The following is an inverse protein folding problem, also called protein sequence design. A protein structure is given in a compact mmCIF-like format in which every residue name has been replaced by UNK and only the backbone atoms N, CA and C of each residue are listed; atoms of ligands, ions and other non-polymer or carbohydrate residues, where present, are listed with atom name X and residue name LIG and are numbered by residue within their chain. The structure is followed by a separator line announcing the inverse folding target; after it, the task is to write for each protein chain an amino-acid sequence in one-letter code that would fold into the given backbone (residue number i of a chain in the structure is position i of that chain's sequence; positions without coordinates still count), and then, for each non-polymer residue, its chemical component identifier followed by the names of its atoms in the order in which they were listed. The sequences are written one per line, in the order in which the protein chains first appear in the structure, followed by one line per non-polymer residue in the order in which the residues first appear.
data_IF_926924967105
#
_entry.id   IF_926924967105
#
_cell.length_a   1.000
_cell.length_b   1.000
_cell.length_c   1.000
_cell.angle_alpha   90.00
_cell.angle_beta   90.00
_cell.angle_gamma   90.00
#
_symmetry.space_group_name_H-M   'P 1'
#
loop_
_entity.id
_entity.type
_entity.pdbx_description
1 polymer ?
#
# COMPACT_ATOMS: atom_id res chain seq x y z
N UNK A 1 -55.49 -24.86 -2.82
CA UNK A 1 -54.79 -24.28 -3.66
C UNK A 1 -54.21 -22.76 -4.05
N UNK A 2 -55.01 -22.08 -3.59
CA UNK A 2 -54.64 -20.41 -3.46
C UNK A 2 -53.17 -20.12 -2.54
N UNK A 3 -53.51 -20.60 -1.27
CA UNK A 3 -52.31 -20.64 -0.31
C UNK A 3 -51.13 -21.12 -1.05
N UNK A 4 -50.87 -22.11 -1.68
CA UNK A 4 -49.67 -22.62 -2.24
C UNK A 4 -48.99 -21.77 -3.18
N UNK A 5 -49.66 -21.14 -4.05
CA UNK A 5 -49.71 -20.66 -5.21
C UNK A 5 -48.79 -19.27 -4.89
N UNK A 6 -49.35 -18.55 -3.73
CA UNK A 6 -48.92 -17.33 -2.79
C UNK A 6 -47.36 -18.32 -2.22
N UNK A 7 -47.41 -18.84 -1.62
CA UNK A 7 -46.08 -19.05 -1.00
C UNK A 7 -44.99 -19.40 -2.07
N UNK A 8 -45.56 -19.97 -3.47
CA UNK A 8 -44.46 -20.17 -4.57
C UNK A 8 -43.72 -18.76 -5.01
N UNK A 9 -45.27 -18.22 -4.96
CA UNK A 9 -44.87 -16.54 -5.36
C UNK A 9 -43.87 -16.36 -4.35
N UNK A 10 -43.83 -15.93 -3.55
CA UNK A 10 -42.96 -15.21 -2.53
C UNK A 10 -41.98 -16.29 -2.21
N UNK A 11 -41.70 -17.55 -2.57
CA UNK A 11 -40.26 -18.16 -2.19
C UNK A 11 -39.75 -17.57 -3.96
N UNK A 12 -40.49 -17.16 -5.37
CA UNK A 12 -39.55 -17.07 -6.83
C UNK A 12 -39.19 -15.46 -6.17
N UNK A 13 -39.38 -14.76 -5.69
CA UNK A 13 -38.90 -13.33 -5.45
C UNK A 13 -37.85 -13.57 -4.79
N UNK A 14 -37.52 -13.79 -3.83
CA UNK A 14 -36.43 -14.05 -3.36
C UNK A 14 -35.09 -15.26 -4.10
N UNK A 15 -35.11 -15.40 -5.23
CA UNK A 15 -34.49 -15.93 -5.74
C UNK A 15 -33.46 -15.71 -6.97
N UNK A 16 -34.98 -14.20 -7.40
CA UNK A 16 -34.10 -13.21 -8.26
C UNK A 16 -33.22 -12.12 -8.01
N UNK A 17 -32.42 -12.53 -6.94
CA UNK A 17 -31.71 -11.36 -6.24
C UNK A 17 -30.59 -11.24 -6.05
N UNK A 18 -29.27 -12.06 -6.59
CA UNK A 18 -27.47 -11.90 -6.54
C UNK A 18 -27.15 -12.02 -7.76
N UNK A 19 -27.83 -11.47 -8.54
CA UNK A 19 -26.82 -11.22 -9.84
C UNK A 19 -25.57 -10.40 -9.60
N UNK A 20 -24.11 -10.83 -9.44
CA UNK A 20 -22.83 -10.02 -9.05
C UNK A 20 -22.36 -8.99 -9.78
N UNK A 21 -23.32 -8.86 -10.85
CA UNK A 21 -23.32 -8.29 -11.96
C UNK A 21 -24.27 -6.51 -12.03
N UNK A 22 -25.45 -7.00 -11.10
CA UNK A 22 -26.64 -6.04 -10.68
C UNK A 22 -25.60 -4.72 -10.14
N UNK A 23 -26.47 -3.48 -10.70
CA UNK A 23 -25.88 -2.05 -10.46
C UNK A 23 -26.30 -1.12 -9.74
N UNK A 24 -28.01 -2.05 -8.73
CA UNK A 24 -28.70 -1.36 -8.02
C UNK A 24 -27.77 -1.35 -6.95
N UNK A 25 -28.49 -0.19 -5.89
CA UNK A 25 -28.13 0.33 -4.59
C UNK A 25 -28.01 -0.18 -3.50
N UNK A 26 -28.88 -1.16 -3.78
CA UNK A 26 -28.49 -2.37 -2.52
C UNK A 26 -27.71 -3.46 -2.87
N UNK A 27 -27.57 -3.64 -4.23
CA UNK A 27 -26.48 -4.78 -4.67
C UNK A 27 -25.13 -3.95 -4.19
N UNK A 28 -24.90 -2.86 -4.76
CA UNK A 28 -23.88 -2.10 -4.27
C UNK A 28 -23.51 -1.66 -2.94
N UNK A 29 -24.43 -1.34 -2.28
CA UNK A 29 -23.92 -1.45 -0.70
C UNK A 29 -24.04 -3.10 -0.49
N UNK A 30 -24.43 -4.00 -0.52
CA UNK A 30 -23.61 -5.56 0.04
C UNK A 30 -22.22 -5.83 -0.19
N UNK A 31 -22.23 -5.60 -2.24
CA UNK A 31 -20.61 -5.86 -2.75
C UNK A 31 -20.05 -5.24 -1.76
N UNK A 32 -20.32 -3.93 -1.86
CA UNK A 32 -19.22 -2.88 -0.87
C UNK A 32 -18.75 -3.41 0.80
N UNK A 33 -19.75 -3.93 1.08
CA UNK A 33 -19.67 -3.99 2.59
C UNK A 33 -18.90 -5.62 2.40
N UNK A 34 -19.43 -6.45 1.83
CA UNK A 34 -18.81 -7.62 1.42
C UNK A 34 -17.67 -7.65 1.17
N UNK A 35 -17.07 -6.97 -0.03
CA UNK A 35 -16.11 -6.61 -0.31
C UNK A 35 -14.92 -6.21 0.50
N UNK A 36 -15.51 -5.00 1.30
CA UNK A 36 -14.57 -4.63 2.65
C UNK A 36 -14.35 -5.50 3.86
N UNK A 37 -15.10 -5.96 4.06
CA UNK A 37 -14.94 -6.76 5.35
C UNK A 37 -14.25 -8.08 5.11
N UNK A 38 -14.92 -8.95 3.98
CA UNK A 38 -14.59 -10.70 4.06
C UNK A 38 -13.61 -10.62 2.62
N UNK A 39 -12.37 -9.54 2.63
CA UNK A 39 -11.49 -9.90 1.27
C UNK A 39 -10.64 -8.58 1.16
N UNK A 40 -11.11 -7.42 1.08
CA UNK A 40 -9.51 -6.62 1.08
C UNK A 40 -9.15 -5.98 2.43
N UNK A 41 -10.37 -6.37 3.62
CA UNK A 41 -9.91 -6.24 5.43
C UNK A 41 -8.87 -7.41 5.43
N UNK A 42 -8.94 -8.10 5.73
CA UNK A 42 -8.27 -9.34 5.22
C UNK A 42 -6.76 -9.45 4.73
N UNK A 43 -7.04 -9.47 3.96
CA UNK A 43 -5.69 -8.97 2.68
C UNK A 43 -4.67 -7.65 3.21
N UNK A 44 -5.37 -6.72 3.52
CA UNK A 44 -4.75 -5.28 4.00
C UNK A 44 -4.45 -5.79 5.51
N UNK A 45 -4.94 -6.18 6.19
CA UNK A 45 -4.31 -6.84 7.94
C UNK A 45 -3.25 -7.43 7.58
N UNK A 46 -3.24 -8.83 6.92
CA UNK A 46 -1.82 -9.54 6.54
C UNK A 46 -1.10 -9.01 5.75
N UNK A 47 -1.04 -8.42 5.06
CA UNK A 47 0.31 -6.92 4.31
C UNK A 47 0.40 -6.08 5.49
N UNK A 48 0.14 -5.30 6.42
CA UNK A 48 0.12 -4.69 7.50
C UNK A 48 0.79 -4.94 8.37
N UNK A 49 0.42 -6.83 9.09
CA UNK A 49 1.23 -7.42 9.81
C UNK A 49 2.60 -7.95 9.36
N UNK A 50 2.71 -8.02 8.36
CA UNK A 50 3.52 -8.55 7.50
C UNK A 50 5.13 -7.30 7.51
N UNK A 51 4.56 -6.09 7.04
CA UNK A 51 4.94 -4.88 7.46
C UNK A 51 5.52 -4.27 8.73
N UNK A 52 4.82 -4.91 10.04
CA UNK A 52 5.10 -4.15 10.94
C UNK A 52 5.91 -5.45 11.80
N UNK A 53 5.55 -6.55 11.32
CA UNK A 53 6.78 -7.59 12.22
C UNK A 53 8.31 -8.02 11.25
N UNK A 54 8.31 -7.11 10.20
CA UNK A 54 9.51 -6.50 9.21
C UNK A 54 10.23 -6.13 10.17
N UNK A 55 9.60 -4.64 10.32
CA UNK A 55 10.37 -3.30 11.14
C UNK A 55 11.08 -3.90 12.70
N UNK A 56 9.80 -4.98 13.05
CA UNK A 56 10.34 -5.63 14.52
C UNK A 56 11.38 -6.13 14.71
N UNK A 57 11.37 -7.11 13.72
CA UNK A 57 12.91 -8.21 13.35
C UNK A 57 13.58 -7.62 12.99
N UNK A 58 13.83 -6.16 12.76
CA UNK A 58 14.48 -5.51 12.35
C UNK A 58 15.58 -4.70 13.13
N UNK A 59 16.90 -5.33 13.56
CA UNK A 59 18.13 -4.72 14.19
C UNK A 59 18.38 -3.48 13.82
N UNK A 60 18.70 -2.42 14.36
CA UNK A 60 19.03 -1.10 13.93
C UNK A 60 20.41 -1.09 14.18
N UNK A 61 21.42 -0.91 13.22
CA UNK A 61 23.03 -0.58 13.88
C UNK A 61 22.86 1.09 13.65
N UNK A 62 23.27 1.65 15.19
CA UNK A 62 22.81 3.19 15.62
C UNK A 62 24.29 4.17 14.98
N UNK A 63 25.15 2.69 14.89
CA UNK A 63 26.62 3.93 14.22
C UNK A 63 25.95 4.07 12.68
N UNK A 64 25.40 3.92 11.79
CA UNK A 64 24.56 4.31 10.42
C UNK A 64 23.75 4.74 10.60
N UNK A 65 23.11 5.76 9.25
CA UNK A 65 21.93 6.17 9.21
C UNK A 65 20.78 5.34 9.88
N UNK A 66 19.63 5.30 10.10
CA UNK A 66 19.21 4.07 10.59
C UNK A 66 18.02 4.27 8.82
N UNK A 67 17.66 2.83 8.56
CA UNK A 67 16.60 3.02 7.20
C UNK A 67 15.49 3.33 7.96
N UNK A 68 14.40 3.43 6.60
CA UNK A 68 13.36 4.42 6.50
C UNK A 68 12.67 3.15 6.43
N UNK A 69 12.63 2.26 6.15
CA UNK A 69 12.22 0.55 5.75
C UNK A 69 13.20 -0.52 6.02
N UNK A 70 12.82 -1.55 6.85
CA UNK A 70 13.78 -2.56 6.90
C UNK A 70 14.05 -3.24 5.10
N UNK A 71 15.20 -3.57 4.47
CA UNK A 71 15.08 -3.83 3.58
C UNK A 71 14.66 -5.54 3.08
N UNK A 72 14.17 -5.63 1.74
CA UNK A 72 13.32 -6.69 1.68
C UNK A 72 14.61 -7.68 1.06
N UNK A 73 14.12 -9.23 2.12
CA UNK A 73 15.66 -10.32 1.47
C UNK A 73 14.26 -11.68 1.54
N UNK A 74 15.02 -11.71 1.23
CA UNK A 74 14.50 -13.68 0.47
C UNK A 74 13.86 -14.55 1.57
N UNK A 75 15.02 -14.28 2.76
CA UNK A 75 14.65 -15.28 4.00
C UNK A 75 13.65 -14.88 4.69
N UNK A 76 13.48 -13.54 4.92
CA UNK A 76 11.68 -13.12 5.27
C UNK A 76 11.09 -12.97 4.27
N UNK A 77 10.92 -13.10 3.13
CA UNK A 77 9.76 -13.60 2.45
C UNK A 77 9.58 -14.79 2.38
N UNK A 78 10.05 -15.73 1.97
CA UNK A 78 9.71 -17.29 2.68
C UNK A 78 9.27 -17.25 4.09
N UNK A 79 9.73 -16.51 4.90
CA UNK A 79 8.83 -17.00 6.15
C UNK A 79 7.28 -16.47 6.73
N UNK A 80 7.41 -15.53 5.66
CA UNK A 80 6.04 -14.72 5.41
C UNK A 80 5.06 -15.60 4.25
N UNK A 81 5.49 -16.50 3.97
CA UNK A 81 4.77 -16.64 2.49
C UNK A 81 3.29 -17.66 2.31
N UNK A 82 3.31 -18.14 3.40
CA UNK A 82 1.46 -18.53 4.11
C UNK A 82 0.42 -17.13 3.79
N UNK A 83 1.58 -16.17 4.95
CA UNK A 83 0.36 -15.00 5.35
C UNK A 83 0.53 -13.81 3.51
N UNK A 84 1.38 -14.11 3.05
CA UNK A 84 1.72 -13.32 1.63
C UNK A 84 0.62 -13.89 0.43
N UNK A 85 0.63 -15.50 0.27
CA UNK A 85 -0.93 -16.26 -0.15
C UNK A 85 -1.96 -16.11 0.04
N UNK A 86 -2.63 -16.04 1.91
CA UNK A 86 -3.78 -15.35 1.65
C UNK A 86 -4.35 -14.19 1.64
N UNK A 87 -3.14 -13.35 1.70
CA UNK A 87 -3.50 -11.60 1.57
C UNK A 87 -3.72 -11.92 -0.09
N UNK A 88 -3.44 -12.25 -0.94
CA UNK A 88 -3.51 -12.19 -2.38
C UNK A 88 -4.64 -12.94 -2.66
N UNK A 89 -5.40 -14.53 -2.01
CA UNK A 89 -6.49 -14.89 -1.95
C UNK A 89 -7.41 -14.40 -1.49
N UNK A 90 -7.34 -13.55 -0.51
CA UNK A 90 -8.44 -13.01 0.26
C UNK A 90 -8.83 -11.18 -0.76
N UNK A 91 -7.51 -11.00 -1.13
CA UNK A 91 -7.90 -9.77 -2.14
C UNK A 91 -8.08 -10.17 -3.50
N UNK A 92 -8.03 -11.60 -4.00
CA UNK A 92 -8.05 -12.16 -5.38
C UNK A 92 -10.08 -12.40 -5.11
N UNK A 93 -10.42 -13.06 -4.32
CA UNK A 93 -11.98 -13.03 -3.99
C UNK A 93 -12.90 -11.94 -3.93
N UNK A 94 -12.49 -10.88 -3.00
CA UNK A 94 -12.80 -9.52 -2.95
C UNK A 94 -13.03 -9.04 -4.59
N UNK A 95 -11.84 -9.27 -5.51
CA UNK A 95 -12.07 -8.43 -7.10
C UNK A 95 -13.22 -9.34 -7.50
N UNK A 96 -12.93 -10.80 -7.58
CA UNK A 96 -13.84 -12.19 -8.27
C UNK A 96 -15.10 -11.91 -8.05
N UNK A 97 -15.31 -11.37 -6.73
CA UNK A 97 -16.93 -12.07 -6.18
C UNK A 97 -17.37 -10.57 -5.84
N UNK A 98 -16.59 -9.72 -6.28
CA UNK A 98 -17.51 -8.17 -5.98
C UNK A 98 -17.05 -7.50 -6.86
N UNK A 99 -16.79 -7.50 -8.40
CA UNK A 99 -16.39 -6.62 -9.06
C UNK A 99 -16.52 -5.19 -9.56
N UNK A 100 -18.01 -5.03 -8.68
CA UNK A 100 -18.66 -3.63 -9.08
C UNK A 100 -18.67 -3.07 -7.88
N UNK A 101 -17.89 -3.27 -6.83
CA UNK A 101 -17.44 -3.10 -5.42
C UNK A 101 -16.20 -1.96 -5.64
N UNK A 102 -16.57 -0.85 -4.96
CA UNK A 102 -15.51 0.22 -4.69
C UNK A 102 -13.78 0.15 -4.35
N UNK A 103 -13.83 -1.30 -3.69
CA UNK A 103 -12.54 -1.79 -2.83
C UNK A 103 -11.91 -2.44 -4.05
N UNK A 104 -12.42 -2.83 -5.63
CA UNK A 104 -11.83 -3.69 -6.53
C UNK A 104 -10.20 -3.15 -6.91
N UNK A 105 -10.56 -1.70 -6.78
CA UNK A 105 -8.45 -0.89 -7.12
C UNK A 105 -8.14 -1.18 -5.85
N UNK A 106 -8.21 -0.71 -4.36
CA UNK A 106 -7.53 -1.13 -3.25
C UNK A 106 -7.08 -2.81 -3.19
N UNK A 107 -8.50 -3.76 -3.67
CA UNK A 107 -7.71 -5.39 -3.43
C UNK A 107 -6.17 -5.42 -4.68
N UNK A 108 -7.00 -5.16 -5.67
CA UNK A 108 -5.47 -4.94 -6.73
C UNK A 108 -4.20 -4.30 -6.01
N UNK A 109 -4.01 -3.17 -5.59
CA UNK A 109 -3.11 -2.71 -4.54
C UNK A 109 -2.39 -3.91 -3.18
N UNK A 110 -3.71 -4.46 -2.82
CA UNK A 110 -3.37 -5.31 -1.48
C UNK A 110 -2.80 -6.26 -2.58
N UNK A 111 -2.91 -7.00 -3.22
CA UNK A 111 -2.40 -8.07 -4.24
C UNK A 111 -1.05 -7.60 -5.00
N UNK A 112 -0.94 -6.63 -5.29
CA UNK A 112 0.81 -5.98 -5.84
C UNK A 112 1.58 -5.78 -4.42
N UNK A 113 0.99 -5.59 -3.36
CA UNK A 113 1.84 -5.07 -2.22
C UNK A 113 2.40 -6.25 -1.71
N UNK A 114 1.35 -7.27 -1.64
CA UNK A 114 1.60 -8.87 -0.94
C UNK A 114 3.34 -9.24 -2.02
N UNK A 115 2.59 -9.07 -3.37
CA UNK A 115 3.62 -9.83 -4.62
C UNK A 115 5.13 -8.56 -4.52
N UNK A 116 4.87 -7.86 -3.75
CA UNK A 116 6.01 -6.83 -3.82
C UNK A 116 6.56 -7.24 -2.65
N UNK A 117 6.23 -7.98 -1.43
CA UNK A 117 6.85 -8.42 -0.27
C UNK A 117 7.16 -9.64 -0.48
N UNK A 118 6.93 -10.98 -1.37
CA UNK A 118 7.05 -11.76 -1.51
C UNK A 118 8.50 -11.56 -2.84
N UNK A 119 8.82 -10.69 -2.86
CA UNK A 119 10.02 -10.21 -4.03
C UNK A 119 9.67 -10.84 -5.49
N UNK A 120 8.29 -10.98 -6.05
CA UNK A 120 7.53 -11.32 -7.65
C UNK A 120 7.16 -9.36 -7.73
N UNK A 121 9.00 -9.07 -8.50
CA UNK A 121 8.74 -7.98 -8.88
C UNK A 121 7.91 -7.89 -9.94
N UNK A 122 8.21 -8.85 -11.23
CA UNK A 122 7.03 -8.56 -12.02
C UNK A 122 5.70 -9.02 -12.01
N UNK A 123 4.86 -9.47 -11.36
CA UNK A 123 3.75 -9.60 -11.19
C UNK A 123 3.58 -8.87 -10.40
N UNK A 124 4.28 -7.79 -9.64
CA UNK A 124 3.76 -6.71 -8.61
C UNK A 124 3.65 -5.28 -9.55
N UNK A 125 4.47 -5.05 -10.35
CA UNK A 125 4.58 -4.18 -11.15
C UNK A 125 3.65 -4.10 -12.45
N UNK A 126 3.34 -5.60 -13.06
CA UNK A 126 2.46 -5.60 -13.99
C UNK A 126 0.55 -5.05 -12.97
N UNK A 127 0.61 -5.87 -11.84
CA UNK A 127 -0.40 -5.55 -11.20
C UNK A 127 -0.98 -3.90 -10.75
N UNK A 128 0.30 -3.12 -10.33
CA UNK A 128 -0.12 -2.08 -9.88
C UNK A 128 -0.48 -1.23 -11.27
N UNK A 129 0.51 -1.47 -12.58
CA UNK A 129 0.05 -1.37 -13.91
C UNK A 129 -0.99 -1.00 -14.36
N UNK A 130 -1.59 -2.13 -14.03
CA UNK A 130 -3.38 -2.06 -13.96
C UNK A 130 -3.81 -1.57 -13.55
N UNK A 131 -3.95 -0.74 -12.70
CA UNK A 131 -4.78 -0.36 -11.03
C UNK A 131 -4.43 1.06 -12.17
N UNK A 132 -3.11 1.68 -12.37
CA UNK A 132 -3.19 2.63 -12.75
C UNK A 132 -3.59 2.91 -14.39
N UNK A 133 -3.98 2.37 -14.97
CA UNK A 133 -4.25 2.02 -16.26
C UNK A 133 -5.70 2.10 -16.19
N UNK A 134 -6.21 1.21 -15.53
CA UNK A 134 -7.83 0.36 -15.42
C UNK A 134 -8.32 1.42 -14.37
N UNK A 135 -7.70 2.04 -13.68
CA UNK A 135 -9.27 2.57 -12.56
C UNK A 135 -9.68 4.29 -12.76
N UNK A 136 -10.75 4.46 -12.76
CA UNK A 136 -11.18 5.56 -12.59
C UNK A 136 -11.33 6.53 -11.40
N UNK A 137 -10.69 6.09 -10.62
CA UNK A 137 -10.50 6.33 -9.29
C UNK A 137 -8.97 6.82 -9.28
N UNK A 138 -8.55 8.63 -9.20
CA UNK A 138 -7.55 8.83 -9.31
C UNK A 138 -6.87 8.36 -8.03
N UNK A 139 -7.37 8.94 -6.89
CA UNK A 139 -6.20 8.65 -5.61
C UNK A 139 -6.12 6.82 -5.57
N UNK A 140 -6.57 5.67 -6.49
CA UNK A 140 -6.21 4.38 -6.41
C UNK A 140 -5.04 4.44 -7.38
N UNK A 141 -4.95 5.49 -8.58
CA UNK A 141 -4.17 5.64 -9.30
C UNK A 141 -2.70 5.83 -8.83
N UNK A 142 -2.53 7.16 -8.08
CA UNK A 142 -1.35 7.75 -7.47
C UNK A 142 -1.32 6.76 -6.23
N UNK A 143 -1.70 6.25 -5.76
CA UNK A 143 -1.64 4.80 -4.80
C UNK A 143 -0.58 4.03 -5.69
N UNK A 144 -1.30 3.53 -6.70
CA UNK A 144 -0.58 2.44 -7.46
C UNK A 144 1.27 2.81 -8.22
N UNK A 145 0.82 4.22 -8.27
CA UNK A 145 1.93 4.62 -8.80
C UNK A 145 3.16 5.19 -7.42
N UNK A 146 2.65 4.98 -6.29
CA UNK A 146 3.78 5.29 -5.16
C UNK A 146 4.12 4.16 -4.93
N UNK A 147 3.63 3.00 -5.46
CA UNK A 147 3.59 1.42 -5.31
C UNK A 147 4.64 0.92 -6.16
N UNK A 148 4.41 1.61 -7.43
CA UNK A 148 5.61 1.51 -9.01
C UNK A 148 7.10 1.78 -8.50
N UNK A 149 6.93 2.83 -8.02
CA UNK A 149 8.14 3.94 -7.27
C UNK A 149 9.08 3.22 -6.52
N UNK A 150 7.58 2.35 -5.41
CA UNK A 150 8.58 1.84 -4.50
C UNK A 150 9.45 0.35 -4.85
N UNK A 151 8.45 -0.51 -5.38
CA UNK A 151 8.95 -1.43 -6.25
C UNK A 151 10.03 -1.62 -7.75
N UNK A 152 10.15 -0.57 -7.99
CA UNK A 152 11.39 -0.08 -8.75
C UNK A 152 12.54 0.36 -8.01
N UNK A 153 12.50 1.11 -6.78
CA UNK A 153 13.12 1.06 -5.48
C UNK A 153 14.04 -0.08 -5.32
N UNK A 154 12.71 -1.04 -5.01
CA UNK A 154 13.36 -2.17 -4.09
C UNK A 154 14.43 -2.55 -5.29
N UNK A 155 14.03 -2.81 -6.74
CA UNK A 155 14.70 -3.28 -7.40
C UNK A 155 15.77 -3.16 -8.18
N UNK A 156 16.01 -1.63 -7.65
CA UNK A 156 17.52 -1.24 -7.93
C UNK A 156 16.96 -0.21 -9.66
N UNK A 157 15.73 -0.32 -9.77
CA UNK A 157 15.49 0.32 -11.08
C UNK A 157 15.23 1.50 -11.06
N UNK A 158 16.49 2.37 -10.62
CA UNK A 158 16.04 3.87 -10.39
C UNK A 158 15.90 4.38 -10.96
N UNK A 159 15.89 4.52 -12.65
CA UNK A 159 15.25 5.68 -13.88
C UNK A 159 13.28 5.26 -13.74
N UNK A 160 13.00 3.81 -13.43
CA UNK A 160 11.46 3.77 -13.31
C UNK A 160 11.21 4.92 -12.33
N UNK A 161 11.73 4.42 -10.86
CA UNK A 161 11.71 4.97 -9.56
C UNK A 161 11.25 6.49 -9.90
N UNK A 162 12.18 7.10 -10.15
CA UNK A 162 12.26 9.15 -10.86
C UNK A 162 11.49 8.67 -11.20
N UNK A 163 11.24 8.35 -12.39
CA UNK A 163 10.02 8.78 -13.91
C UNK A 163 8.25 8.71 -13.03
N UNK A 164 8.59 7.80 -12.19
CA UNK A 164 7.49 7.95 -11.73
C UNK A 164 7.21 8.93 -10.68
N UNK A 165 8.07 9.45 -9.53
CA UNK A 165 8.19 10.40 -8.39
C UNK A 165 7.65 11.90 -9.37
N UNK A 166 8.43 11.90 -10.55
CA UNK A 166 8.57 13.34 -11.40
C UNK A 166 7.03 13.11 -12.23
N UNK A 167 6.34 12.14 -12.67
CA UNK A 167 5.02 12.20 -12.78
C UNK A 167 3.78 12.78 -11.47
N UNK A 168 3.99 11.84 -10.38
CA UNK A 168 3.40 12.34 -9.07
C UNK A 168 3.89 13.52 -8.88
N UNK A 169 4.72 14.05 -8.77
CA UNK A 169 5.49 15.33 -8.59
C UNK A 169 3.89 16.30 -9.02
N UNK A 170 3.17 16.30 -10.28
CA UNK A 170 2.83 16.63 -11.25
C UNK A 170 1.23 16.71 -10.58
N UNK A 171 0.96 16.10 -9.56
CA UNK A 171 -0.25 15.65 -9.76
C UNK A 171 -0.89 15.90 -8.53
N UNK A 172 -2.18 16.10 -9.06
CA UNK A 172 -2.58 16.75 -7.42
C UNK A 172 -3.09 15.37 -5.98
N UNK A 173 -2.34 15.07 -4.82
CA UNK A 173 -2.16 14.27 -4.66
C UNK A 173 -3.32 14.28 -3.14
N UNK A 174 -4.00 13.28 -2.63
CA UNK A 174 -5.07 13.26 -1.58
C UNK A 174 -3.86 13.22 -0.48
N UNK A 175 -3.96 13.51 0.93
CA UNK A 175 -3.12 13.82 1.79
C UNK A 175 -2.18 12.33 2.03
N UNK A 176 -3.26 11.05 2.18
CA UNK A 176 -2.63 10.08 2.16
C UNK A 176 -1.62 9.76 0.90
N UNK A 177 -2.19 9.89 0.38
CA UNK A 177 -0.77 9.68 -1.30
C UNK A 177 0.47 10.53 -1.33
N UNK A 178 -0.04 11.64 -0.91
CA UNK A 178 0.70 12.60 -0.55
C UNK A 178 2.22 12.42 0.55
N UNK A 179 1.50 11.76 1.89
CA UNK A 179 2.23 11.80 2.34
C UNK A 179 2.87 10.12 2.60
N UNK A 180 2.71 8.71 1.80
CA UNK A 180 3.12 8.00 1.20
C UNK A 180 4.10 8.09 -0.12
N UNK A 181 4.10 9.53 -1.06
CA UNK A 181 5.16 9.75 -2.03
C UNK A 181 6.37 10.49 -1.15
N UNK A 182 6.09 11.42 -0.13
CA UNK A 182 7.46 11.63 0.66
C UNK A 182 8.20 10.62 1.26
N UNK A 183 7.50 9.65 1.79
CA UNK A 183 8.40 8.74 2.58
C UNK A 183 8.84 7.54 1.34
N UNK A 184 8.03 7.26 0.22
CA UNK A 184 8.63 6.43 -0.83
C UNK A 184 10.15 7.46 -1.52
N UNK A 185 9.41 8.49 -1.57
CA UNK A 185 10.35 9.45 -2.27
C UNK A 185 11.77 9.44 -1.38
N UNK A 186 11.49 9.62 0.09
CA UNK A 186 12.72 9.63 0.90
C UNK A 186 13.26 8.63 1.04
N UNK A 187 13.15 7.24 0.51
CA UNK A 187 13.61 5.76 0.80
C UNK A 187 14.26 5.57 -0.79
N UNK A 188 13.66 6.27 -1.52
CA UNK A 188 14.24 6.28 -2.76
C UNK A 188 15.95 7.23 -2.51
N UNK A 189 15.70 7.94 -1.98
CA UNK A 189 17.21 8.78 -1.65
C UNK A 189 18.12 8.22 -0.89
N UNK A 190 17.70 7.84 0.21
CA UNK A 190 18.47 6.80 0.93
C UNK A 190 18.80 5.98 0.56
N UNK A 191 18.55 4.69 -0.59
CA UNK A 191 19.04 3.78 -1.05
C UNK A 191 20.23 4.41 -2.34
N UNK A 192 20.20 5.89 -2.49
CA UNK A 192 20.93 6.35 -3.20
C UNK A 192 21.81 7.61 -2.82
N UNK A 193 21.93 6.96 -1.26
CA UNK A 193 22.75 7.75 -0.40
C UNK A 193 22.62 9.46 -0.72
N UNK A 194 21.57 10.28 -1.11
CA UNK A 194 21.16 11.52 -1.47
C UNK A 194 20.90 11.99 -0.42
N UNK A 195 21.37 12.30 1.05
CA UNK A 195 20.98 12.56 2.07
C UNK A 195 20.47 13.77 1.97
N UNK A 196 20.76 14.68 1.32
CA UNK A 196 19.84 16.45 1.26
C UNK A 196 18.47 15.68 1.00
N UNK A 197 18.21 15.36 -0.35
CA UNK A 197 17.04 15.29 -0.81
C UNK A 197 16.51 14.09 0.26
N UNK A 198 16.61 13.23 0.81
CA UNK A 198 16.13 12.59 1.86
C UNK A 198 15.15 13.35 2.66
N UNK A 199 16.64 14.01 3.22
CA UNK A 199 15.90 15.11 4.25
C UNK A 199 14.59 15.95 4.04
N UNK A 200 14.76 16.69 2.98
CA UNK A 200 14.28 17.77 2.30
C UNK A 200 12.37 16.68 2.16
N UNK A 201 12.49 15.41 1.78
CA UNK A 201 10.99 14.63 1.51
C UNK A 201 10.95 14.36 2.74
N UNK A 202 11.19 14.00 3.81
CA UNK A 202 10.98 13.43 5.09
C UNK A 202 10.22 15.07 6.36
N UNK A 203 10.62 15.65 5.80
CA UNK A 203 10.33 17.12 6.56
C UNK A 203 8.81 17.25 5.77
N UNK A 204 9.04 17.42 4.60
CA UNK A 204 7.46 17.10 4.01
C UNK A 204 6.33 16.23 4.84
N UNK A 205 6.68 14.96 4.71
CA UNK A 205 6.42 13.79 5.35
C UNK A 205 5.54 14.03 6.93
N UNK A 206 6.56 14.81 7.25
CA UNK A 206 6.02 14.70 8.90
C UNK A 206 5.13 15.27 9.60
N UNK A 207 4.22 16.92 8.92
CA UNK A 207 3.57 17.29 8.98
C UNK A 207 2.31 16.40 9.04
N UNK A 208 2.29 15.24 7.69
CA UNK A 208 1.20 14.67 7.58
C UNK A 208 1.23 13.16 8.18
N UNK A 209 2.30 12.64 9.25
CA UNK A 209 2.31 11.68 10.24
C UNK A 209 1.46 12.03 11.21
N UNK A 210 0.90 10.59 11.73
CA UNK A 210 0.09 10.81 13.08
C UNK A 210 1.49 10.35 13.91
N UNK A 211 1.25 11.47 15.08
CA UNK A 211 2.51 11.43 16.42
C UNK A 211 2.30 9.71 16.61
N UNK A 212 3.14 9.75 16.87
CA UNK A 212 4.56 7.65 18.01
C UNK A 212 5.35 7.84 17.24
N UNK A 213 5.68 6.46 17.43
CA UNK A 213 7.23 5.49 17.25
C UNK A 213 7.65 6.14 15.94
N UNK A 214 6.61 6.19 14.62
CA UNK A 214 6.88 5.67 13.01
C UNK A 214 7.69 7.44 13.36
N UNK A 215 6.92 8.89 13.57
CA UNK A 215 7.13 9.92 13.82
C UNK A 215 8.36 10.34 14.27
N UNK A 216 9.09 9.54 15.46
CA UNK A 216 9.93 9.55 16.18
C UNK A 216 10.82 9.14 15.52
N UNK A 217 11.10 7.76 14.89
CA UNK A 217 12.34 7.55 14.23
C UNK A 217 12.11 8.08 12.98
N UNK A 218 11.54 9.35 12.45
CA UNK A 218 11.91 10.14 11.55
C UNK A 218 12.82 11.11 11.87
N UNK A 219 12.05 11.59 12.76
CA UNK A 219 13.07 12.93 14.00
C UNK A 219 14.75 12.46 13.85
N UNK A 220 14.42 11.53 14.73
CA UNK A 220 15.84 10.67 14.78
C UNK A 220 17.08 10.21 13.73
N UNK A 221 16.25 9.90 12.75
CA UNK A 221 16.78 9.58 10.85
C UNK A 221 17.12 10.79 10.58
N UNK A 222 16.50 12.35 10.50
CA UNK A 222 17.25 13.47 9.64
C UNK A 222 18.26 14.04 11.28
N UNK A 223 17.88 13.70 12.51
CA UNK A 223 19.04 13.83 13.31
C UNK A 223 20.51 12.95 13.10
N UNK A 224 20.50 12.23 12.51
CA UNK A 224 22.01 11.18 12.33
C UNK A 224 22.30 12.18 10.73
N UNK A 225 21.07 11.96 10.13
CA UNK A 225 21.44 12.86 8.57
C UNK A 225 22.78 13.98 8.88
N UNK A 226 22.07 15.36 9.68
CA UNK A 226 22.41 16.33 10.19
C UNK A 226 24.30 15.83 10.76
N UNK A 227 23.78 15.21 11.93
CA UNK A 227 25.19 14.71 12.32
C UNK A 227 26.35 14.40 11.27
N UNK A 228 25.86 13.14 10.86
CA UNK A 228 26.48 13.18 9.48
C UNK A 228 27.25 13.66 8.70
N UNK A 229 26.47 14.75 8.30
CA UNK A 229 26.65 16.11 7.73
C UNK A 229 27.52 17.31 8.10
N UNK A 230 28.18 16.98 9.52
CA UNK A 230 28.65 18.03 10.55
C UNK A 230 27.52 19.75 10.61
N UNK A 231 26.68 19.13 10.85
CA UNK A 231 25.63 20.01 11.12
C UNK A 231 24.80 19.78 12.26
N UNK A 232 25.55 19.83 13.42
CA UNK A 232 25.35 19.49 14.63
C UNK A 232 24.43 20.46 15.53
N UNK A 233 24.08 21.65 14.97
CA UNK A 233 23.08 22.48 16.00
C UNK A 233 21.92 21.86 14.99
N UNK A 234 21.54 21.82 13.69
CA UNK A 234 20.59 20.85 13.35
C UNK A 234 20.06 19.61 13.50
N UNK A 235 21.53 18.70 13.87
CA UNK A 235 20.65 17.35 14.34
C UNK A 235 20.06 17.60 16.13
N UNK A 236 20.88 18.70 16.66
CA UNK A 236 20.17 18.43 18.31
C UNK A 236 19.18 19.06 17.88
N UNK A 237 18.23 20.09 16.86
CA UNK A 237 16.69 20.22 16.84
C UNK A 237 15.71 19.27 16.39
N UNK A 238 16.87 17.56 16.06
CA UNK A 238 15.70 16.87 15.37
C UNK A 238 15.76 15.70 16.59
N UNK A 239 17.02 15.70 17.32
CA UNK A 239 16.46 14.50 18.82
C UNK A 239 15.98 15.04 19.99
#
# INVERSE_FOLDING_TARGET
MKKAVFYIGICTLFLAGCSSQSNTVTSKAFHNTTAHFNGYWYAKEEVTKIEKDNLKAHIDDYNEILLLYPPLDSTRAKGYDKEIQEAIKMASLAIQRHPNSKWVDDSYIMVGKARLLSLDWGNAIQTFKYVNTKSKNPDARHEAIIQLARTFTEHDEFNNAVAAFDFLEKEELNKTNQKNFYLQRAHYFQKRKNYDYMVRNLTKAIPLLKKGDRRGRIYFIIGQVYQELGLEAEAFNFY
#
